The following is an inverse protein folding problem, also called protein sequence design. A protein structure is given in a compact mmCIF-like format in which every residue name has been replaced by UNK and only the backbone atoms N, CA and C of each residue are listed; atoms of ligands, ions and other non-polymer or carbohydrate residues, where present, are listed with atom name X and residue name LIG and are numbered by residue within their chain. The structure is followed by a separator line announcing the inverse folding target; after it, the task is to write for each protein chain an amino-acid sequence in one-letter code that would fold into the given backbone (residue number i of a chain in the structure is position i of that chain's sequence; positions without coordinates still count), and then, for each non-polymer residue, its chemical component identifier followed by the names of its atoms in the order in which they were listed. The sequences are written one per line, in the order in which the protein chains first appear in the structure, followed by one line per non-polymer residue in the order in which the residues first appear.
data_IF_259323423755
#
_entry.id   IF_259323423755
#
_cell.length_a   1.000
_cell.length_b   1.000
_cell.length_c   1.000
_cell.angle_alpha   90.00
_cell.angle_beta   90.00
_cell.angle_gamma   90.00
#
_symmetry.space_group_name_H-M   'P 1'
#
loop_
_entity.id
_entity.type
_entity.pdbx_description
1 polymer ?
#
# COMPACT_ATOMS: atom_id res chain seq x y z
N UNK A 1 -15.78 9.79 6.45
CA UNK A 1 -16.42 8.64 5.81
C UNK A 1 -15.13 7.77 5.73
N UNK A 2 -15.12 6.89 6.37
CA UNK A 2 -13.97 5.90 6.34
C UNK A 2 -14.30 4.60 5.16
N UNK A 3 -13.51 3.85 4.27
CA UNK A 3 -13.76 3.29 3.56
C UNK A 3 -12.59 2.34 3.54
N UNK A 4 -12.60 0.88 3.61
CA UNK A 4 -11.93 -0.16 3.30
C UNK A 4 -12.01 -0.74 2.04
N UNK A 5 -10.61 -0.72 1.54
CA UNK A 5 -10.26 -0.73 0.40
C UNK A 5 -9.90 -1.96 -0.25
N UNK A 6 -10.72 -2.62 -1.46
CA UNK A 6 -10.84 -3.66 -1.77
C UNK A 6 -9.84 -4.57 -2.83
N UNK A 7 -9.26 -3.12 -3.74
CA UNK A 7 -8.68 -3.69 -4.58
C UNK A 7 -7.62 -2.42 -4.76
N UNK A 8 -6.36 -2.46 -5.57
CA UNK A 8 -5.08 -1.36 -5.55
C UNK A 8 -6.01 -0.20 -5.82
N UNK A 9 -5.61 0.98 -5.26
CA UNK A 9 -6.65 1.92 -5.68
C UNK A 9 -5.39 3.23 -5.43
N UNK A 10 -5.67 3.86 -6.18
CA UNK A 10 -4.56 4.91 -6.32
C UNK A 10 -5.29 6.33 -6.35
N UNK A 11 -5.45 7.31 -5.04
CA UNK A 11 -5.50 8.50 -4.58
C UNK A 11 -4.99 9.33 -3.98
N UNK A 12 -5.48 10.63 -4.56
CA UNK A 12 -4.75 11.87 -3.86
C UNK A 12 -3.46 11.60 -4.06
N UNK A 13 -2.58 10.83 -5.34
CA UNK A 13 -1.35 10.49 -4.77
C UNK A 13 -0.54 9.35 -4.04
N UNK A 14 -1.61 8.79 -3.38
CA UNK A 14 -1.34 7.19 -2.05
C UNK A 14 -1.88 6.16 -3.18
N UNK A 15 -0.82 5.28 -3.16
CA UNK A 15 -1.31 4.09 -3.65
C UNK A 15 -2.07 3.35 -2.25
N UNK A 16 -3.03 2.59 -1.86
CA UNK A 16 -3.64 1.94 -1.18
C UNK A 16 -3.97 0.56 -1.67
N UNK A 17 -3.46 -0.29 -0.82
CA UNK A 17 -3.35 -1.86 -1.33
C UNK A 17 -4.96 -2.38 -0.68
N UNK A 18 -5.19 -4.09 -1.47
CA UNK A 18 -6.55 -4.27 -0.44
C UNK A 18 -6.11 -4.70 0.91
N UNK A 19 -7.46 -4.04 1.60
CA UNK A 19 -7.37 -4.21 3.50
C UNK A 19 -7.06 -2.63 3.96
N UNK A 20 -6.57 -1.86 3.31
CA UNK A 20 -6.04 -0.58 3.61
C UNK A 20 -7.43 0.28 4.21
N UNK A 21 -7.47 1.14 5.02
CA UNK A 21 -8.53 1.70 5.47
C UNK A 21 -8.38 3.41 4.88
N UNK A 22 -8.84 3.81 4.15
CA UNK A 22 -8.87 5.14 3.24
C UNK A 22 -9.97 6.14 4.84
N UNK A 23 -9.24 6.74 5.93
CA UNK A 23 -9.57 7.78 6.65
C UNK A 23 -9.94 9.15 5.97
N UNK A 24 -11.07 9.91 6.14
CA UNK A 24 -11.49 11.07 5.87
C UNK A 24 -11.55 11.16 4.61
N UNK A 25 -12.05 10.26 3.54
CA UNK A 25 -12.62 10.33 2.12
C UNK A 25 -13.74 10.77 2.35
N UNK A 26 -14.20 11.50 0.92
CA UNK A 26 -15.17 12.98 0.86
C UNK A 26 -16.36 12.03 0.73
N UNK A 27 -17.73 12.25 1.00
CA UNK A 27 -18.79 10.86 0.35
C UNK A 27 -18.49 10.79 -0.86
N UNK A 28 -18.93 11.99 -1.68
CA UNK A 28 -18.63 11.85 -3.15
C UNK A 28 -17.58 10.64 -3.73
N UNK A 29 -16.53 10.74 -3.45
CA UNK A 29 -15.26 9.79 -3.59
C UNK A 29 -15.40 8.80 -3.20
N UNK A 30 -16.22 8.60 -2.21
CA UNK A 30 -16.47 6.94 -1.10
C UNK A 30 -17.70 6.20 -2.19
N UNK A 31 -18.35 7.14 -2.26
CA UNK A 31 -19.78 6.51 -3.56
C UNK A 31 -19.03 6.14 -4.74
N UNK A 32 -18.46 7.15 -5.17
CA UNK A 32 -17.71 6.80 -6.47
C UNK A 32 -16.74 5.24 -6.33
N UNK A 33 -15.57 5.02 -5.18
CA UNK A 33 -15.05 4.02 -4.78
C UNK A 33 -15.82 2.63 -4.38
N UNK A 34 -16.85 3.09 -3.90
CA UNK A 34 -18.20 2.00 -3.51
C UNK A 34 -18.65 1.37 -4.62
N UNK A 35 -19.59 2.26 -5.75
CA UNK A 35 -19.72 1.38 -6.67
C UNK A 35 -18.92 1.53 -7.63
N UNK A 36 -18.22 1.42 -7.75
CA UNK A 36 -16.79 0.73 -8.63
C UNK A 36 -16.84 -0.56 -8.39
N UNK A 37 -17.24 -1.00 -6.80
CA UNK A 37 -16.48 -2.37 -6.28
C UNK A 37 -14.99 -2.21 -5.69
N UNK A 38 -14.63 -0.97 -5.90
CA UNK A 38 -12.71 -1.00 -5.34
C UNK A 38 -12.77 -0.68 -4.02
N UNK A 39 -13.99 -0.14 -3.32
CA UNK A 39 -13.88 -0.48 -1.47
C UNK A 39 -15.46 -0.58 -1.20
N UNK A 40 -15.48 -0.64 0.23
CA UNK A 40 -16.79 -1.14 0.93
C UNK A 40 -17.02 0.37 2.14
N UNK A 41 -17.54 0.43 2.50
CA UNK A 41 -18.14 1.53 3.70
C UNK A 41 -18.02 0.59 4.68
N UNK A 42 -16.69 1.37 5.60
CA UNK A 42 -16.67 0.65 7.24
C UNK A 42 -16.83 1.57 8.11
N UNK A 43 -17.55 0.92 9.25
CA UNK A 43 -17.30 1.65 10.62
C UNK A 43 -16.07 1.39 11.34
N UNK A 44 -15.17 0.69 10.96
CA UNK A 44 -13.71 -0.31 12.02
C UNK A 44 -13.29 1.05 12.02
N UNK A 45 -13.11 1.95 13.18
CA UNK A 45 -12.10 2.42 13.86
C UNK A 45 -10.67 1.41 14.06
N UNK A 46 -10.36 1.00 13.03
CA UNK A 46 -9.31 0.03 13.83
C UNK A 46 -8.26 0.72 13.47
N UNK A 47 -7.40 1.15 14.70
CA UNK A 47 -5.70 1.73 14.44
C UNK A 47 -4.80 0.99 14.19
N UNK A 48 -4.71 0.09 12.94
CA UNK A 48 -3.56 -0.42 12.49
C UNK A 48 -2.58 0.63 11.96
N UNK A 49 -1.63 0.83 12.23
CA UNK A 49 -0.37 0.98 12.60
C UNK A 49 0.09 0.59 11.45
N UNK A 50 0.77 1.23 9.72
CA UNK A 50 0.99 0.70 8.89
C UNK A 50 2.48 0.78 9.27
N UNK A 51 2.61 -0.27 10.31
CA UNK A 51 4.38 -0.83 10.46
C UNK A 51 4.78 -1.98 9.27
N UNK A 52 4.82 -0.84 7.72
CA UNK A 52 5.09 -1.65 7.09
C UNK A 52 6.85 -1.88 7.52
N UNK A 53 7.63 -2.43 7.59
CA UNK A 53 9.09 -2.73 7.76
C UNK A 53 9.75 -3.20 6.55
N UNK A 54 9.84 -2.02 5.73
CA UNK A 54 11.02 -2.79 4.50
C UNK A 54 12.29 -2.65 4.87
N UNK A 55 12.40 -4.05 5.35
CA UNK A 55 13.97 -4.87 6.10
C UNK A 55 13.82 -5.39 4.44
N UNK A 56 15.00 -4.47 3.53
CA UNK A 56 15.20 -5.24 2.43
C UNK A 56 16.48 -5.06 2.47
N UNK A 57 17.59 -6.09 3.23
CA UNK A 57 18.27 -6.14 3.50
C UNK A 57 19.59 -6.52 2.11
N UNK A 58 21.17 -5.40 2.68
CA UNK A 58 21.45 -5.57 1.74
C UNK A 58 22.08 -7.10 1.08
N UNK A 59 22.03 -7.27 -0.17
CA UNK A 59 22.62 -8.49 -0.89
C UNK A 59 24.42 -7.98 -0.93
N UNK A 60 25.31 -7.99 -0.03
CA UNK A 60 26.80 -7.75 -0.26
C UNK A 60 26.59 -9.45 -0.51
N UNK A 61 27.08 -9.64 -2.30
CA UNK A 61 27.56 -10.73 -2.40
C UNK A 61 28.82 -10.23 -3.18
N UNK A 62 30.12 -10.21 -2.46
CA UNK A 62 31.08 -10.12 -2.87
C UNK A 62 31.74 -11.33 -3.35
N UNK A 63 32.52 -11.29 -4.84
CA UNK A 63 33.35 -12.32 -4.92
C UNK A 63 34.79 -11.01 -5.73
N UNK A 64 35.55 -11.33 -5.06
CA UNK A 64 37.04 -10.95 -6.19
C UNK A 64 37.20 -12.25 -6.68
N UNK A 65 36.99 -12.48 -8.21
CA UNK A 65 37.95 -13.19 -8.67
C UNK A 65 39.05 -12.52 -9.43
N UNK A 66 40.10 -12.41 -9.86
CA UNK A 66 41.61 -12.32 -10.08
C UNK A 66 40.94 -12.87 -11.54
N UNK A 67 42.34 -11.94 -12.50
CA UNK A 67 42.55 -12.53 -13.53
C UNK A 67 44.02 -11.59 -14.17
N UNK A 68 44.93 -11.77 -13.88
CA UNK A 68 46.41 -11.32 -14.49
C UNK A 68 46.67 -12.27 -15.39
N UNK A 69 47.53 -11.24 -16.24
CA UNK A 69 47.73 -11.95 -17.20
C UNK A 69 47.13 -11.23 -18.62
N UNK A 70 47.70 -10.78 -19.67
CA UNK A 70 49.49 -10.65 -20.09
C UNK A 70 49.78 -9.46 -20.84
#
# INVERSE_FOLDING_TARGET
MDIKVLDNINHNGKSYKPGDIMRKVTKKDAERLINLGAAEETEETSDVDASDEYDDLEDESSNEDAKKNK
#
